data_IF_597444695338
#
_entry.id   IF_597444695338
#
_cell.length_a   1.000
_cell.length_b   1.000
_cell.length_c   1.000
_cell.angle_alpha   90.00
_cell.angle_beta   90.00
_cell.angle_gamma   90.00
#
_symmetry.space_group_name_H-M   'P 1'
#
loop_
_entity.id
_entity.type
_entity.pdbx_description
1 polymer ?
#
# COMPACT_ATOMS: atom_id res chain seq x y z
N UNK A 1 1.52 -16.42 21.91
CA UNK A 1 2.71 -16.42 21.83
C UNK A 1 2.75 -15.44 21.06
N UNK A 2 4.05 -14.40 21.39
CA UNK A 2 4.46 -12.96 20.07
C UNK A 2 5.48 -13.71 19.64
N UNK A 3 5.84 -13.60 18.48
CA UNK A 3 6.97 -14.04 17.66
C UNK A 3 8.25 -13.60 17.92
N UNK A 4 9.18 -13.83 17.79
CA UNK A 4 10.12 -12.79 17.91
C UNK A 4 10.53 -11.32 17.18
N UNK A 5 9.27 -11.14 16.55
CA UNK A 5 9.84 -9.77 15.94
C UNK A 5 9.03 -8.88 16.62
N UNK A 6 8.73 -8.86 17.84
CA UNK A 6 7.10 -8.52 18.79
C UNK A 6 7.42 -6.84 18.80
N UNK A 7 7.75 -6.19 18.32
CA UNK A 7 7.40 -4.24 18.26
C UNK A 7 6.34 -3.50 19.04
N UNK A 8 5.85 -4.49 20.00
CA UNK A 8 5.48 -3.60 21.18
C UNK A 8 4.75 -4.63 22.18
N UNK A 9 5.56 -4.96 23.27
CA UNK A 9 4.69 -5.53 24.59
C UNK A 9 3.60 -4.64 25.09
N UNK A 10 2.72 -4.80 25.36
CA UNK A 10 1.79 -4.07 26.10
C UNK A 10 2.05 -3.89 27.87
N UNK A 11 2.07 -2.70 28.55
CA UNK A 11 1.74 -2.54 29.91
C UNK A 11 0.81 -2.17 30.07
N UNK A 12 -0.17 -3.56 30.32
CA UNK A 12 -1.25 -3.39 30.96
C UNK A 12 -1.84 -2.68 32.17
N UNK A 13 -1.09 -2.28 33.08
CA UNK A 13 -1.16 -1.72 34.44
C UNK A 13 0.23 -1.42 35.65
N UNK A 14 0.10 -0.46 36.22
CA UNK A 14 1.16 -0.20 37.02
C UNK A 14 0.45 -0.86 38.34
N UNK A 15 0.87 -2.01 38.90
CA UNK A 15 0.26 -2.44 39.96
C UNK A 15 0.47 -1.97 41.35
N UNK A 16 -0.07 -1.28 42.08
CA UNK A 16 0.50 -0.50 43.11
C UNK A 16 0.26 -1.37 44.19
N UNK A 17 1.99 -1.86 44.05
CA UNK A 17 2.22 -3.19 45.11
C UNK A 17 3.49 -3.49 43.94
N UNK A 18 4.55 -3.79 44.86
CA UNK A 18 5.58 -4.52 44.92
C UNK A 18 6.46 -4.98 43.25
N UNK A 19 6.59 -3.55 42.49
CA UNK A 19 7.24 -3.42 41.54
C UNK A 19 7.53 -4.24 40.38
N UNK A 20 7.05 -5.18 40.17
CA UNK A 20 7.22 -5.76 39.09
C UNK A 20 5.86 -5.77 37.87
N UNK A 21 6.28 -5.27 36.72
CA UNK A 21 5.76 -5.16 35.70
C UNK A 21 5.46 -6.24 35.00
N UNK A 22 4.07 -6.90 35.06
CA UNK A 22 3.74 -8.16 33.78
C UNK A 22 3.33 -7.46 32.54
N UNK A 23 3.56 -7.97 31.50
CA UNK A 23 3.82 -7.84 30.52
C UNK A 23 2.65 -8.50 29.64
N UNK A 24 1.41 -8.81 29.25
CA UNK A 24 1.02 -9.62 28.55
C UNK A 24 0.65 -9.24 26.95
N UNK A 25 1.30 -10.36 26.04
CA UNK A 25 1.03 -10.30 25.22
C UNK A 25 -0.28 -9.74 24.30
N UNK A 26 -0.12 -8.47 24.03
CA UNK A 26 -1.45 -7.94 23.44
C UNK A 26 -0.88 -7.61 21.98
N UNK A 27 -1.58 -7.20 20.69
CA UNK A 27 -1.14 -6.73 19.50
C UNK A 27 -0.84 -5.25 20.29
N UNK A 28 0.46 -4.64 19.47
CA UNK A 28 0.77 -3.56 19.71
C UNK A 28 -0.09 -2.30 19.29
N UNK A 29 0.14 -1.30 20.26
CA UNK A 29 -1.01 0.05 20.15
C UNK A 29 -0.31 0.78 19.37
N UNK A 30 0.91 0.69 19.12
CA UNK A 30 1.84 1.68 18.29
C UNK A 30 2.96 0.82 17.28
N UNK A 31 2.42 0.01 16.84
CA UNK A 31 3.94 -0.81 16.46
C UNK A 31 2.90 -0.68 14.52
N UNK A 32 4.20 0.80 13.69
CA UNK A 32 4.31 0.09 12.64
C UNK A 32 5.22 -0.19 12.02
N UNK A 33 5.47 -0.93 10.99
CA UNK A 33 6.31 -1.65 10.44
C UNK A 33 7.91 -0.47 9.44
N UNK A 34 7.04 1.14 9.06
CA UNK A 34 7.42 1.97 8.63
C UNK A 34 7.64 3.26 9.31
N UNK A 35 8.05 3.02 10.76
CA UNK A 35 8.04 3.94 12.10
C UNK A 35 9.48 4.82 11.39
N UNK A 36 9.77 5.84 11.56
CA UNK A 36 10.84 7.02 11.31
C UNK A 36 12.15 7.02 12.54
N UNK A 37 12.91 7.07 12.43
CA UNK A 37 13.97 7.45 12.94
C UNK A 37 14.01 8.10 14.37
N UNK A 38 13.02 9.04 14.65
CA UNK A 38 12.64 9.70 15.40
C UNK A 38 11.26 9.15 16.44
N UNK A 39 10.44 8.60 15.84
CA UNK A 39 9.18 8.06 16.20
C UNK A 39 10.29 6.76 17.17
N UNK A 40 11.14 5.78 16.23
CA UNK A 40 11.46 4.49 16.96
C UNK A 40 12.10 5.25 18.03
N UNK A 41 12.59 6.11 18.07
CA UNK A 41 14.07 6.55 19.41
C UNK A 41 13.01 7.23 20.56
N UNK A 42 11.75 7.62 20.33
CA UNK A 42 10.55 8.24 20.97
C UNK A 42 10.05 6.99 21.87
N UNK A 43 9.34 6.15 20.60
CA UNK A 43 8.73 4.28 21.65
C UNK A 43 9.74 3.54 22.68
N UNK A 44 10.91 3.98 21.95
CA UNK A 44 12.58 2.88 22.41
C UNK A 44 12.31 3.69 24.17
N UNK A 45 12.79 5.10 23.87
CA UNK A 45 12.94 5.22 25.12
C UNK A 45 11.63 5.55 25.85
N UNK A 46 10.24 5.79 25.61
CA UNK A 46 8.88 5.83 26.28
C UNK A 46 8.85 4.15 27.31
N UNK A 47 9.59 3.44 26.21
CA UNK A 47 8.86 1.83 26.51
C UNK A 47 10.35 1.08 26.99
N UNK A 48 11.34 1.91 27.10
CA UNK A 48 12.38 0.96 27.66
C UNK A 48 12.65 -0.01 27.29
N UNK A 49 12.10 -0.30 25.80
CA UNK A 49 12.42 -1.31 25.01
C UNK A 49 13.49 -1.17 23.68
N UNK A 50 14.42 -2.36 23.87
CA UNK A 50 16.09 -2.43 23.30
C UNK A 50 15.74 -2.76 21.84
N UNK A 51 14.14 -3.57 21.65
CA UNK A 51 14.38 -4.29 20.39
C UNK A 51 13.68 -3.22 19.65
N UNK A 52 12.99 -1.89 19.80
CA UNK A 52 12.80 -1.13 18.69
C UNK A 52 13.99 -0.37 18.10
N UNK A 53 14.44 -1.47 17.13
CA UNK A 53 15.59 -0.81 16.18
C UNK A 53 15.51 -0.36 15.09
N UNK A 54 16.29 0.47 14.76
CA UNK A 54 16.51 1.50 13.49
C UNK A 54 16.22 0.34 12.12
N UNK A 55 15.89 -0.50 11.58
CA UNK A 55 16.32 -1.35 10.31
C UNK A 55 15.35 -0.55 9.31
N UNK A 56 16.25 -0.66 8.24
CA UNK A 56 15.75 -0.16 7.18
C UNK A 56 15.66 -0.77 6.14
N UNK A 57 13.78 -1.32 6.52
CA UNK A 57 13.20 -1.75 5.41
C UNK A 57 12.96 -1.42 4.06
N UNK A 58 12.81 -2.76 3.17
CA UNK A 58 12.67 -2.38 1.64
C UNK A 58 11.53 -1.42 1.48
N UNK A 59 10.32 -1.23 1.90
CA UNK A 59 8.95 -1.32 1.89
C UNK A 59 9.53 0.16 2.69
N UNK A 60 8.86 1.28 2.24
CA UNK A 60 9.38 2.89 3.11
C UNK A 60 7.84 3.61 2.81
N UNK A 61 7.67 4.47 4.28
CA UNK A 61 6.77 5.88 3.28
C UNK A 61 7.31 6.99 2.74
N UNK A 62 8.35 6.88 1.96
CA UNK A 62 9.04 7.82 1.50
C UNK A 62 9.43 7.64 0.15
N UNK A 63 9.02 6.17 -0.27
CA UNK A 63 9.16 5.46 -1.45
C UNK A 63 8.15 6.37 -2.43
N UNK A 64 8.38 7.09 -3.59
CA UNK A 64 7.88 7.79 -4.84
C UNK A 64 6.91 6.59 -5.31
N UNK A 65 7.81 5.31 -6.01
CA UNK A 65 7.01 4.57 -6.41
C UNK A 65 7.85 3.51 -6.61
N UNK A 66 7.13 2.06 -6.86
CA UNK A 66 7.63 0.82 -6.80
C UNK A 66 7.17 -0.13 -7.98
N UNK A 67 8.08 -0.62 -8.87
CA UNK A 67 7.54 -1.11 -9.93
C UNK A 67 8.10 -2.79 -10.17
N UNK A 68 7.35 -3.97 -10.87
CA UNK A 68 7.66 -4.81 -11.37
C UNK A 68 7.66 -4.53 -12.76
N UNK A 69 8.10 -5.56 -13.86
CA UNK A 69 8.72 -4.95 -15.29
C UNK A 69 8.37 -6.86 -15.24
N UNK A 70 7.37 -7.32 -15.92
CA UNK A 70 7.15 -8.76 -16.73
C UNK A 70 7.32 -8.45 -18.05
N UNK A 71 8.33 -9.26 -18.71
CA UNK A 71 8.38 -9.39 -19.86
C UNK A 71 8.18 -10.50 -20.14
N UNK A 72 7.35 -11.04 -21.43
CA UNK A 72 7.06 -12.33 -22.01
C UNK A 72 7.56 -12.67 -23.60
N UNK A 73 8.10 -13.68 -23.15
CA UNK A 73 9.12 -13.86 -25.03
C UNK A 73 8.24 -14.59 -25.65
N UNK A 74 6.88 -15.25 -25.21
CA UNK A 74 6.15 -16.09 -25.74
C UNK A 74 4.91 -15.25 -26.53
N UNK A 75 4.79 -13.38 -26.08
CA UNK A 75 3.46 -12.95 -26.49
C UNK A 75 4.10 -12.13 -27.35
N UNK A 76 2.89 -11.37 -27.81
CA UNK A 76 3.72 -9.83 -28.89
C UNK A 76 4.05 -8.40 -27.78
N UNK A 77 5.13 -7.94 -28.54
CA UNK A 77 5.67 -6.40 -27.80
C UNK A 77 4.50 -6.02 -26.94
N UNK A 78 3.30 -5.50 -27.50
CA UNK A 78 2.31 -4.95 -27.20
C UNK A 78 1.77 -5.10 -25.98
N UNK A 79 1.83 -6.49 -25.97
CA UNK A 79 0.69 -7.27 -24.55
C UNK A 79 1.62 -7.75 -23.70
N UNK A 80 3.00 -8.35 -24.00
CA UNK A 80 3.97 -9.11 -23.39
C UNK A 80 4.55 -8.52 -22.74
N UNK A 81 5.01 -7.53 -22.38
CA UNK A 81 5.33 -6.36 -21.68
C UNK A 81 4.47 -5.48 -20.65
N UNK A 82 4.59 -5.77 -19.09
CA UNK A 82 3.75 -5.57 -18.55
C UNK A 82 4.29 -5.04 -17.40
N UNK A 83 3.85 -3.54 -17.10
CA UNK A 83 4.51 -2.73 -15.71
C UNK A 83 3.47 -2.55 -14.67
N UNK A 84 4.11 -3.27 -13.28
CA UNK A 84 2.84 -3.55 -12.37
C UNK A 84 4.03 -2.50 -11.79
N UNK A 85 3.06 -1.09 -11.30
CA UNK A 85 3.34 0.15 -10.57
C UNK A 85 2.67 0.18 -9.27
N UNK A 86 3.36 0.62 -8.48
CA UNK A 86 2.77 0.71 -6.96
C UNK A 86 3.38 1.99 -6.77
N UNK A 87 2.65 3.32 -6.48
CA UNK A 87 2.76 5.02 -5.53
C UNK A 87 2.73 4.57 -4.62
N UNK A 88 3.61 5.49 -3.58
CA UNK A 88 4.10 5.58 -2.56
C UNK A 88 4.42 4.16 -2.04
N UNK A 89 4.27 3.43 -0.35
CA UNK A 89 4.89 2.29 -0.09
C UNK A 89 4.16 1.49 -0.83
N UNK A 90 4.98 0.26 -1.47
CA UNK A 90 4.58 -0.91 -1.54
C UNK A 90 3.95 -1.74 -0.91
N UNK A 91 4.52 -1.83 0.51
CA UNK A 91 3.81 -2.48 1.75
C UNK A 91 2.38 -2.62 1.91
N UNK A 92 2.17 -1.23 1.22
CA UNK A 92 0.80 -0.61 1.81
C UNK A 92 -0.03 -0.56 0.34
N UNK A 93 0.38 -0.13 -0.68
CA UNK A 93 -0.49 0.61 -1.64
C UNK A 93 -0.78 -0.70 -2.72
N UNK A 94 -1.23 -0.78 -3.49
CA UNK A 94 -1.95 -1.68 -4.59
C UNK A 94 -0.52 -1.42 -5.89
N UNK A 95 -0.61 -2.59 -6.52
CA UNK A 95 -0.03 -2.50 -8.22
C UNK A 95 -1.40 -2.46 -8.62
N UNK A 96 -0.93 -1.65 -10.18
CA UNK A 96 -1.56 -1.58 -11.08
C UNK A 96 -1.02 -1.77 -12.53
N UNK A 97 -1.72 -2.41 -13.52
CA UNK A 97 -0.87 -2.87 -14.66
C UNK A 97 -0.89 -1.82 -15.67
N UNK A 98 0.55 -1.42 -16.58
CA UNK A 98 0.86 -0.66 -17.41
C UNK A 98 1.04 -1.50 -18.11
N UNK A 99 0.65 -2.26 -19.73
CA UNK A 99 0.80 -2.50 -20.87
C UNK A 99 2.35 -1.90 -21.78
N UNK A 100 3.18 -2.34 -22.57
CA UNK A 100 4.02 -2.15 -22.89
C UNK A 100 2.82 -0.98 -24.40
N UNK A 101 1.92 -1.64 -24.92
CA UNK A 101 0.78 -1.11 -26.23
C UNK A 101 0.57 0.06 -25.74
N UNK A 102 0.27 0.20 -24.64
CA UNK A 102 -0.36 1.96 -23.99
C UNK A 102 0.34 3.12 -24.48
N UNK A 103 -0.48 3.68 -25.13
CA UNK A 103 -0.15 5.64 -26.04
C UNK A 103 -0.62 6.40 -24.66
N UNK A 104 -1.64 6.10 -23.69
CA UNK A 104 -2.35 6.71 -22.81
C UNK A 104 -2.20 6.46 -21.50
N UNK A 105 -2.03 7.10 -20.42
CA UNK A 105 -2.10 7.12 -19.22
C UNK A 105 -2.96 7.62 -18.47
N UNK A 106 -3.99 7.53 -17.14
CA UNK A 106 -4.89 8.10 -16.50
C UNK A 106 -4.45 9.64 -16.25
N UNK A 107 -4.96 10.37 -16.62
CA UNK A 107 -3.90 12.12 -16.33
C UNK A 107 -3.84 12.29 -14.86
N UNK A 108 -4.00 11.62 -13.89
CA UNK A 108 -3.34 12.11 -12.58
C UNK A 108 -2.23 10.96 -12.28
N UNK A 109 -2.09 10.36 -13.13
CA UNK A 109 -0.23 10.06 -12.81
C UNK A 109 0.55 10.91 -13.68
N UNK A 110 0.07 11.63 -14.68
CA UNK A 110 1.19 12.91 -14.99
C UNK A 110 0.97 14.26 -14.22
N UNK A 111 0.53 14.30 -13.13
CA UNK A 111 0.49 15.18 -12.12
C UNK A 111 1.50 14.73 -11.23
N UNK A 112 2.63 15.64 -10.48
CA UNK A 112 3.38 15.69 -10.17
C UNK A 112 2.89 16.16 -8.23
N UNK A 113 2.62 14.94 -7.57
CA UNK A 113 2.15 14.84 -6.32
C UNK A 113 3.42 15.74 -4.97
N UNK A 114 4.74 15.00 -5.31
CA UNK A 114 5.88 15.14 -4.59
C UNK A 114 5.66 16.48 -3.37
N UNK A 115 5.84 17.79 -4.01
CA UNK A 115 5.99 19.43 -3.76
C UNK A 115 4.66 19.54 -2.88
N UNK A 116 3.41 19.19 -2.88
CA UNK A 116 2.67 19.36 -2.59
C UNK A 116 1.29 19.09 -2.50
N UNK A 117 0.35 18.69 -1.71
CA UNK A 117 -1.06 18.00 -1.37
C UNK A 117 -1.24 18.62 -2.46
N UNK A 118 -1.97 18.00 -4.23
CA UNK A 118 -2.79 17.66 -4.37
C UNK A 118 -4.23 17.00 -4.89
N UNK A 119 -5.20 16.90 -5.03
CA UNK A 119 -6.53 16.12 -5.43
C UNK A 119 -6.35 15.57 -7.01
N UNK A 120 -5.74 16.44 -7.58
CA UNK A 120 -5.69 15.95 -9.36
C UNK A 120 -4.34 15.20 -9.00
N UNK A 121 -3.40 14.20 -8.59
CA UNK A 121 -2.35 13.84 -8.58
C UNK A 121 -2.66 12.38 -7.55
N UNK A 122 -2.60 11.29 -7.98
CA UNK A 122 -2.68 9.69 -8.03
C UNK A 122 -1.96 8.96 -6.99
N UNK A 123 -0.68 10.26 -6.78
CA UNK A 123 0.13 9.76 -5.20
C UNK A 123 -1.03 10.27 -4.05
N UNK A 124 -1.49 10.88 -4.00
CA UNK A 124 -1.99 12.09 -2.82
C UNK A 124 -3.15 10.67 -2.30
N UNK A 125 -3.87 10.24 -2.99
CA UNK A 125 -4.84 9.16 -2.83
C UNK A 125 -4.78 7.57 -2.38
N UNK A 126 -3.30 7.71 -2.63
CA UNK A 126 -2.58 6.45 -1.97
C UNK A 126 -2.01 7.02 -0.25
N UNK A 127 -1.38 7.69 -0.95
CA UNK A 127 -0.49 8.58 0.80
C UNK A 127 -1.63 9.02 1.47
N UNK A 128 -2.86 9.43 1.50
CA UNK A 128 -3.73 9.47 2.27
C UNK A 128 -4.08 8.38 3.28
N UNK A 129 -4.74 7.08 2.71
CA UNK A 129 -5.04 5.96 3.02
C UNK A 129 -3.81 5.19 3.68
N UNK A 130 -3.02 5.40 3.15
CA UNK A 130 -1.40 4.36 3.61
C UNK A 130 -0.63 5.39 5.23
N UNK A 131 -0.96 6.43 5.09
CA UNK A 131 -0.76 7.62 6.04
C UNK A 131 -1.87 7.09 7.58
N UNK A 132 -2.74 7.19 7.17
CA UNK A 132 -4.01 7.26 8.50
C UNK A 132 -3.81 5.70 8.76
N UNK A 133 -3.56 4.91 8.11
CA UNK A 133 -3.22 3.06 8.48
C UNK A 133 -2.53 3.18 8.92
N UNK A 134 -1.16 3.80 8.63
CA UNK A 134 0.17 3.18 9.81
C UNK A 134 -0.24 4.12 11.32
N UNK A 135 -0.70 5.46 11.59
CA UNK A 135 -1.19 5.43 12.49
C UNK A 135 -1.35 4.47 13.59
N UNK A 136 -2.36 3.65 13.67
CA UNK A 136 -2.82 2.59 14.25
C UNK A 136 -2.69 1.61 13.57
N UNK A 137 -1.92 0.96 12.46
CA UNK A 137 -1.07 -0.50 11.79
C UNK A 137 -2.32 -1.64 12.53
N UNK A 138 -2.00 -2.05 14.05
CA UNK A 138 -2.64 -3.14 14.55
C UNK A 138 -4.41 -3.40 13.99
N UNK A 139 -4.85 -2.35 13.84
CA UNK A 139 -6.26 -2.26 13.63
C UNK A 139 -6.65 -2.11 12.12
N UNK A 140 -5.51 -1.16 11.47
CA UNK A 140 -6.02 -1.14 9.87
C UNK A 140 -5.17 -2.06 9.03
N UNK A 141 -3.98 -2.81 9.19
CA UNK A 141 -3.24 -3.72 8.55
C UNK A 141 -4.24 -4.99 8.21
N UNK A 142 -5.18 -5.38 8.69
CA UNK A 142 -5.81 -6.79 7.81
C UNK A 142 -6.78 -6.48 6.50
N UNK A 143 -7.69 -4.84 6.92
CA UNK A 143 -8.39 -4.43 5.78
C UNK A 143 -7.35 -3.69 4.46
N UNK A 144 -5.97 -3.38 4.77
CA UNK A 144 -5.82 -3.11 3.72
C UNK A 144 -4.51 -4.08 3.16
N UNK A 145 -4.07 -5.10 3.43
CA UNK A 145 -3.47 -6.11 3.13
C UNK A 145 -4.89 -7.41 2.25
N UNK A 146 -5.94 -7.47 2.93
CA UNK A 146 -6.96 -7.47 1.82
C UNK A 146 -7.25 -6.94 0.57
N UNK A 147 -7.46 -5.60 1.00
CA UNK A 147 -7.65 -4.40 -0.36
C UNK A 147 -6.41 -4.93 -0.89
N UNK A 148 -5.20 -5.18 -0.65
CA UNK A 148 -3.85 -5.48 -1.68
C UNK A 148 -4.24 -6.77 -2.27
N UNK A 149 -4.19 -7.59 -1.53
CA UNK A 149 -4.42 -8.97 -1.86
C UNK A 149 -5.33 -8.91 -3.03
N UNK A 150 -6.88 -8.06 -3.22
CA UNK A 150 -7.85 -8.06 -4.13
C UNK A 150 -7.51 -7.73 -5.58
N UNK A 151 -6.56 -6.96 -5.20
CA UNK A 151 -5.85 -6.01 -6.30
C UNK A 151 -4.87 -7.19 -7.37
N UNK A 152 -3.53 -7.41 -6.99
CA UNK A 152 -2.92 -8.76 -7.00
C UNK A 152 -3.44 -9.98 -7.80
N UNK A 153 -5.23 -10.54 -6.72
CA UNK A 153 -5.59 -11.89 -7.66
C UNK A 153 -6.74 -10.95 -8.43
N UNK A 154 -7.01 -9.79 -8.68
CA UNK A 154 -8.13 -9.05 -10.01
C UNK A 154 -6.99 -9.12 -10.92
N UNK A 155 -5.58 -9.11 -10.83
CA UNK A 155 -4.29 -8.67 -11.83
C UNK A 155 -4.19 -9.78 -12.70
N UNK A 156 -3.88 -11.06 -11.45
CA UNK A 156 -3.71 -12.52 -12.34
C UNK A 156 -4.98 -13.03 -12.96
N UNK A 157 -6.33 -12.75 -12.64
CA UNK A 157 -7.60 -13.06 -12.62
C UNK A 157 -8.11 -12.04 -13.86
N UNK A 158 -7.78 -11.57 -14.39
CA UNK A 158 -8.04 -10.63 -15.63
C UNK A 158 -6.86 -10.94 -16.74
N UNK A 159 -5.65 -11.13 -16.20
CA UNK A 159 -4.21 -11.35 -16.99
C UNK A 159 -5.01 -12.27 -18.64
N UNK A 160 -5.94 -13.27 -18.48
CA UNK A 160 -5.75 -14.05 -19.02
C UNK A 160 -6.98 -13.44 -20.27
N UNK A 161 -8.10 -12.88 -19.56
CA UNK A 161 -9.37 -12.34 -20.51
C UNK A 161 -8.73 -11.04 -21.00
N UNK A 162 -7.80 -10.17 -20.59
CA UNK A 162 -6.84 -8.70 -21.41
C UNK A 162 -6.64 -9.53 -22.49
N UNK A 163 -5.74 -11.32 -22.60
CA UNK A 163 -4.67 -10.98 -23.67
C UNK A 163 -5.64 -12.14 -24.54
N UNK A 164 -7.05 -12.55 -24.07
CA UNK A 164 -7.87 -13.41 -24.95
C UNK A 164 -8.84 -12.07 -25.81
N UNK A 165 -9.24 -10.88 -25.58
CA UNK A 165 -9.27 -9.65 -25.69
C UNK A 165 -8.61 -9.14 -27.02
N UNK A 166 -7.53 -9.13 -26.33
CA UNK A 166 -6.44 -8.27 -27.23
C UNK A 166 -6.25 -9.25 -28.92
N UNK A 167 -6.19 -10.72 -28.70
CA UNK A 167 -6.32 -11.96 -29.68
C UNK A 167 -7.24 -11.08 -30.74
N UNK A 168 -8.81 -11.38 -29.76
CA UNK A 168 -9.63 -10.84 -30.93
C UNK A 168 -9.74 -9.66 -31.32
N UNK A 169 -8.94 -8.17 -31.32
CA UNK A 169 -9.50 -7.09 -31.35
C UNK A 169 -8.45 -7.15 -32.40
N UNK A 170 -8.97 -6.33 -33.34
CA UNK A 170 -8.72 -5.10 -34.44
C UNK A 170 -7.12 -4.52 -34.39
N UNK A 171 -6.16 -4.82 -34.84
CA UNK A 171 -4.80 -4.23 -34.64
C UNK A 171 -4.88 -2.57 -34.38
N UNK A 172 -5.78 -2.00 -35.32
CA UNK A 172 -6.22 -0.26 -34.85
C UNK A 172 -6.48 -0.33 -33.60
N UNK A 173 -7.40 -0.69 -33.25
CA UNK A 173 -8.32 -0.76 -31.50
C UNK A 173 -7.49 -1.19 -30.36
N UNK A 174 -6.40 -2.45 -30.37
CA UNK A 174 -5.60 -2.90 -29.39
C UNK A 174 -5.38 -1.82 -28.31
N UNK A 175 -4.57 -0.70 -29.07
CA UNK A 175 -4.10 0.19 -27.86
C UNK A 175 -5.03 0.96 -27.40
N UNK A 176 -5.98 1.71 -27.51
CA UNK A 176 -7.35 2.16 -27.12
C UNK A 176 -7.89 1.03 -26.04
N UNK A 177 -7.59 -0.25 -26.38
CA UNK A 177 -8.24 -1.40 -24.97
C UNK A 177 -7.83 -1.23 -24.57
N UNK A 178 -6.06 -1.33 -24.46
CA UNK A 178 -5.05 -1.37 -23.33
C UNK A 178 -5.33 -0.09 -22.75
N UNK A 179 -5.46 1.20 -23.25
CA UNK A 179 -5.42 2.36 -22.27
C UNK A 179 -6.21 2.36 -21.75
N UNK A 180 -7.73 1.70 -22.25
CA UNK A 180 -8.87 1.45 -21.08
C UNK A 180 -9.18 0.65 -20.32
N UNK A 181 -8.34 -0.53 -20.60
CA UNK A 181 -8.09 -1.85 -19.10
C UNK A 181 -6.89 -1.10 -17.89
N UNK A 182 -6.29 -0.32 -18.62
CA UNK A 182 -5.41 0.37 -17.62
C UNK A 182 -5.97 1.18 -16.47
N UNK A 183 -6.75 2.34 -17.19
CA UNK A 183 -7.30 3.24 -17.20
C UNK A 183 -8.25 2.93 -15.62
N UNK A 184 -9.44 2.00 -16.05
CA UNK A 184 -10.72 1.41 -15.43
C UNK A 184 -9.59 0.63 -14.15
N UNK A 185 -8.49 -0.19 -14.29
CA UNK A 185 -8.00 -0.93 -13.34
C UNK A 185 -7.26 0.19 -12.21
N UNK A 186 -6.84 1.29 -12.63
CA UNK A 186 -6.24 2.23 -12.05
C UNK A 186 -7.31 3.18 -11.31
N UNK A 187 -8.37 3.27 -12.02
CA UNK A 187 -9.34 4.40 -11.18
C UNK A 187 -9.72 3.28 -10.30
N UNK A 188 -10.27 1.71 -10.36
CA UNK A 188 -10.57 1.01 -9.27
C UNK A 188 -9.83 1.11 -7.73
N UNK A 189 -8.48 1.48 -8.20
CA UNK A 189 -7.25 1.53 -6.96
C UNK A 189 -7.80 2.55 -6.31
N UNK A 190 -7.66 3.45 -6.98
CA UNK A 190 -7.96 4.93 -6.75
C UNK A 190 -8.80 4.97 -5.59
N UNK A 191 -10.46 4.50 -6.40
CA UNK A 191 -11.73 4.74 -5.56
C UNK A 191 -11.40 3.69 -4.39
N UNK A 192 -10.89 2.14 -4.47
CA UNK A 192 -10.82 1.60 -3.46
C UNK A 192 -9.76 2.56 -2.10
N UNK A 193 -8.80 3.27 -2.58
CA UNK A 193 -7.86 3.81 -1.74
C UNK A 193 -8.70 4.97 -0.98
N UNK A 194 -9.48 5.35 -1.75
CA UNK A 194 -9.53 6.56 -0.81
C UNK A 194 -11.06 6.20 0.18
N UNK A 195 -12.12 4.99 -0.31
CA UNK A 195 -12.91 4.08 0.70
C UNK A 195 -12.40 4.00 2.00
N UNK A 196 -10.91 3.41 1.74
CA UNK A 196 -10.11 3.28 2.48
C UNK A 196 -9.68 4.62 3.61
N UNK A 197 -8.93 5.73 3.09
CA UNK A 197 -9.07 6.95 3.66
C UNK A 197 -10.21 7.16 4.79
N UNK A 198 -11.30 7.08 3.99
CA UNK A 198 -12.70 7.43 4.39
C UNK A 198 -12.77 6.66 5.52
N UNK A 199 -12.76 5.37 5.27
CA UNK A 199 -13.09 4.43 6.61
C UNK A 199 -12.37 4.73 7.59
N UNK A 200 -11.13 4.72 7.42
CA UNK A 200 -9.99 4.75 8.58
C UNK A 200 -9.83 6.25 9.30
N UNK A 201 -10.41 7.48 8.77
CA UNK A 201 -11.00 8.24 9.15
C UNK A 201 -12.17 8.25 10.01
N UNK A 202 -13.23 8.05 9.49
CA UNK A 202 -14.40 7.58 10.41
C UNK A 202 -14.56 6.77 11.86
N UNK A 203 -13.49 6.20 11.87
CA UNK A 203 -12.82 4.50 12.37
C UNK A 203 -12.10 5.38 13.75
N UNK A 204 -11.21 6.13 13.55
CA UNK A 204 -10.28 7.05 14.20
C UNK A 204 -10.74 9.10 14.55
N UNK A 205 -11.77 8.95 14.31
CA UNK A 205 -12.70 10.59 14.36
C UNK A 205 -13.32 10.88 15.73
N UNK A 206 -13.60 9.50 16.21
CA UNK A 206 -14.21 9.29 17.48
C UNK A 206 -13.06 9.68 19.06
N UNK A 207 -13.38 10.69 19.92
CA UNK A 207 -12.19 10.71 21.27
C UNK A 207 -12.17 12.50 21.01
N UNK A 208 -12.95 13.33 20.64
CA UNK A 208 -12.87 14.38 20.91
C UNK A 208 -13.96 14.74 22.07
#
# INVERSE_FOLDING_TARGET
>A
EGTELSLSCKIDSLSKGNGEVKLKGGKPLISNPWMRPDEIRRYAGLLNDSTMANIRTVSVSWCAYSTVIQLRSWMPDDIGGVAWIALDNPGQSPRFPIFSGNTELPMMLGVCGQHRKREDAALWHYREANRISSMKWGQTRESLQSAQQYFLDKGKREQSFVEQTWWNTDEKERTAFLNGYTADFFNATIGRWDELAKKYWRQFWSGF
#
